data_IF_624457703970
#
_entry.id   IF_624457703970
#
_cell.length_a   1.000
_cell.length_b   1.000
_cell.length_c   1.000
_cell.angle_alpha   90.00
_cell.angle_beta   90.00
_cell.angle_gamma   90.00
#
_symmetry.space_group_name_H-M   'P 1'
#
loop_
_entity.id
_entity.type
_entity.pdbx_description
1 polymer ?
#
# COMPACT_ATOMS: atom_id res chain seq x y z
N UNK A 1 -2.00 -3.08 -32.93
CA UNK A 1 -2.27 -2.92 -31.32
C UNK A 1 -1.68 -2.75 -30.52
N UNK A 2 -1.93 -1.65 -29.84
CA UNK A 2 -0.98 -0.69 -29.19
C UNK A 2 -0.65 -1.37 -27.77
N UNK A 3 0.64 -1.99 -27.47
CA UNK A 3 1.06 -3.06 -26.17
C UNK A 3 0.20 -2.33 -24.95
N UNK A 4 -0.38 -2.91 -24.34
CA UNK A 4 -1.05 -2.90 -23.14
C UNK A 4 0.33 -2.37 -22.52
N UNK A 5 0.07 -1.50 -20.95
CA UNK A 5 0.82 -0.37 -20.39
C UNK A 5 1.72 -1.52 -19.58
N UNK A 6 3.17 -2.02 -19.02
CA UNK A 6 3.32 -2.84 -18.17
C UNK A 6 3.09 -2.70 -17.18
N UNK A 7 2.40 -1.72 -16.08
CA UNK A 7 1.70 -2.00 -14.82
C UNK A 7 -0.08 -2.50 -14.39
N UNK A 8 -0.35 -3.09 -16.05
CA UNK A 8 -1.20 -3.83 -16.21
C UNK A 8 -0.83 -5.35 -16.18
N UNK A 9 0.37 -5.75 -16.49
CA UNK A 9 0.41 -6.74 -17.25
C UNK A 9 1.98 -7.27 -16.35
N UNK A 10 2.36 -8.51 -16.47
CA UNK A 10 2.97 -9.27 -15.32
C UNK A 10 4.14 -8.77 -15.16
N UNK A 11 4.64 -8.54 -16.08
CA UNK A 11 5.85 -7.59 -16.19
C UNK A 11 6.49 -6.40 -15.16
N UNK A 12 4.93 -5.75 -14.52
CA UNK A 12 5.18 -4.66 -13.86
C UNK A 12 4.85 -4.78 -12.75
N UNK A 13 4.09 -6.42 -12.19
CA UNK A 13 4.02 -6.30 -11.23
C UNK A 13 5.25 -7.23 -10.05
N UNK A 14 5.40 -6.66 -8.68
CA UNK A 14 6.60 -7.30 -7.92
C UNK A 14 5.69 -8.75 -7.10
N UNK A 15 6.27 -9.74 -7.65
CA UNK A 15 5.84 -11.20 -6.69
C UNK A 15 5.42 -11.07 -5.13
N UNK A 16 6.48 -10.00 -4.60
CA UNK A 16 6.57 -9.42 -3.07
C UNK A 16 5.68 -8.36 -2.67
N UNK A 17 4.43 -8.13 -3.63
CA UNK A 17 3.62 -7.20 -4.04
C UNK A 17 3.77 -6.08 -3.87
N UNK A 18 2.33 -5.02 -4.40
CA UNK A 18 2.61 -3.76 -5.63
C UNK A 18 3.19 -4.26 -6.84
N UNK A 19 3.86 -3.06 -6.83
CA UNK A 19 4.30 -2.68 -8.69
C UNK A 19 5.97 -2.49 -8.66
N UNK A 20 6.04 -3.49 -9.32
CA UNK A 20 7.69 -2.86 -9.46
C UNK A 20 8.12 -1.40 -10.10
N UNK A 21 9.38 -1.24 -10.46
CA UNK A 21 10.11 -0.15 -10.67
C UNK A 21 9.40 0.11 -12.36
N UNK A 22 9.40 -1.06 -13.31
CA UNK A 22 8.93 -0.88 -14.65
C UNK A 22 7.70 -0.54 -15.01
N UNK A 23 6.90 -1.14 -13.62
CA UNK A 23 5.83 -1.20 -13.51
C UNK A 23 4.74 0.44 -13.18
N UNK A 24 5.30 1.18 -12.28
CA UNK A 24 5.27 2.31 -11.84
C UNK A 24 5.98 3.14 -13.32
N UNK A 25 6.54 2.80 -13.89
CA UNK A 25 7.58 4.24 -14.93
C UNK A 25 6.29 3.84 -15.66
N UNK A 26 6.17 2.81 -15.82
CA UNK A 26 4.79 2.38 -17.50
C UNK A 26 3.75 3.61 -17.23
N UNK A 27 3.27 4.05 -15.93
CA UNK A 27 1.94 4.00 -15.50
C UNK A 27 1.81 5.69 -15.95
N UNK A 28 1.09 6.24 -16.92
CA UNK A 28 0.81 7.49 -17.61
C UNK A 28 -0.08 8.57 -17.03
N UNK A 29 -1.04 7.67 -16.05
CA UNK A 29 -2.02 8.48 -15.35
C UNK A 29 -1.42 9.35 -14.64
N UNK A 30 0.01 9.62 -13.96
CA UNK A 30 0.32 10.51 -13.18
C UNK A 30 1.63 9.81 -12.79
N UNK A 31 2.32 10.63 -11.49
CA UNK A 31 3.50 9.80 -11.15
C UNK A 31 3.35 8.74 -9.61
N UNK A 32 3.31 7.47 -9.86
CA UNK A 32 3.66 6.58 -9.00
C UNK A 32 4.82 6.37 -7.91
N UNK A 33 4.30 7.12 -6.76
CA UNK A 33 5.51 6.61 -5.55
C UNK A 33 5.49 5.60 -5.12
N UNK A 34 7.07 5.20 -4.80
CA UNK A 34 7.07 3.67 -4.24
C UNK A 34 6.95 4.08 -2.93
N UNK A 35 6.21 2.45 -2.12
CA UNK A 35 5.57 2.42 -0.94
C UNK A 35 6.39 2.77 -0.13
N UNK A 36 5.80 3.04 1.01
CA UNK A 36 6.50 3.73 2.39
C UNK A 36 6.06 3.14 3.52
N UNK A 37 7.72 2.13 4.33
CA UNK A 37 7.54 1.01 4.81
C UNK A 37 6.73 1.70 6.79
N UNK A 38 8.02 2.69 7.08
CA UNK A 38 7.68 3.06 8.39
C UNK A 38 7.33 4.98 8.44
N UNK A 39 7.51 4.74 9.59
CA UNK A 39 6.62 6.69 9.91
C UNK A 39 5.61 7.16 9.84
N UNK A 40 5.21 7.92 10.03
CA UNK A 40 3.92 9.14 10.25
C UNK A 40 3.61 9.42 8.48
N UNK A 41 3.92 8.99 7.27
CA UNK A 41 3.28 9.16 6.23
C UNK A 41 1.93 9.45 6.07
N UNK A 42 1.49 9.89 5.91
CA UNK A 42 -0.16 10.55 5.45
C UNK A 42 -0.33 9.31 4.38
N UNK A 43 0.48 9.26 3.32
CA UNK A 43 0.03 8.06 1.99
C UNK A 43 0.18 7.05 2.95
N UNK A 44 0.69 6.83 3.93
CA UNK A 44 0.88 5.26 4.63
C UNK A 44 -0.34 4.88 5.72
N UNK A 45 -0.79 5.95 6.07
CA UNK A 45 -1.52 6.37 6.90
C UNK A 45 -2.95 5.89 6.18
N UNK A 46 -3.18 6.39 4.65
CA UNK A 46 -4.53 6.18 3.52
C UNK A 46 -4.60 5.06 3.30
N UNK A 47 -2.65 4.63 2.93
CA UNK A 47 -3.20 3.21 1.93
C UNK A 47 -3.54 2.12 2.90
N UNK A 48 -3.30 1.96 4.35
CA UNK A 48 -3.06 1.46 5.03
C UNK A 48 -4.81 0.79 5.69
N UNK A 49 -5.23 2.43 5.65
CA UNK A 49 -6.56 2.38 6.15
C UNK A 49 -7.41 1.72 5.17
N UNK A 50 -7.33 1.76 3.85
CA UNK A 50 -7.98 1.19 2.76
C UNK A 50 -7.59 0.16 2.55
N UNK A 51 -6.27 -0.71 2.26
CA UNK A 51 -6.18 -1.68 2.06
C UNK A 51 -6.43 -2.48 3.01
N UNK A 52 -6.03 -2.14 4.54
CA UNK A 52 -7.14 -2.99 5.82
C UNK A 52 -8.55 -3.03 5.85
N UNK A 53 -9.27 -2.62 4.97
CA UNK A 53 -10.84 -2.67 4.91
C UNK A 53 -11.36 -3.29 3.92
N UNK A 54 -9.99 -3.42 3.23
CA UNK A 54 -10.49 -4.53 1.72
C UNK A 54 -11.31 -5.56 2.39
N UNK A 55 -12.59 -6.20 1.36
CA UNK A 55 -12.85 -7.64 1.72
C UNK A 55 -12.19 -8.56 0.67
N UNK A 56 -12.12 -9.87 0.77
CA UNK A 56 -11.41 -10.87 0.73
C UNK A 56 -9.97 -11.33 1.83
N UNK A 57 -9.48 -12.21 1.69
CA UNK A 57 -9.19 -13.15 2.82
C UNK A 57 -7.21 -12.33 2.83
N UNK A 58 -7.10 -12.59 3.50
CA UNK A 58 -5.16 -11.97 3.93
C UNK A 58 -4.55 -13.38 3.35
N UNK A 59 -4.92 -14.64 2.88
CA UNK A 59 -4.16 -16.19 2.59
C UNK A 59 -5.26 -16.56 1.27
N UNK A 60 -4.49 -17.64 0.51
CA UNK A 60 -5.50 -18.30 -0.09
C UNK A 60 -5.85 -19.82 0.38
N UNK A 61 -6.60 -20.51 -0.35
CA UNK A 61 -6.77 -21.55 0.28
C UNK A 61 -5.79 -22.21 0.66
N UNK A 62 -4.34 -22.67 0.20
CA UNK A 62 -3.06 -23.01 0.45
C UNK A 62 -2.41 -22.35 1.21
N UNK A 63 -2.65 -21.03 2.10
CA UNK A 63 -2.01 -21.00 2.77
C UNK A 63 -1.08 -19.84 2.69
N UNK A 64 -1.00 -19.77 1.22
CA UNK A 64 -0.49 -18.49 1.14
C UNK A 64 -0.78 -17.31 1.32
N UNK A 65 0.51 -16.21 1.23
CA UNK A 65 -0.01 -14.51 1.43
C UNK A 65 -0.49 -14.28 0.19
N UNK A 66 -1.85 -13.56 0.28
CA UNK A 66 -2.47 -13.38 -1.03
C UNK A 66 -1.86 -11.74 -1.49
N UNK A 67 -2.17 -11.73 -2.82
CA UNK A 67 -1.61 -10.24 -3.19
C UNK A 67 -1.73 -8.76 -2.25
N UNK A 68 -3.41 -8.89 -1.40
CA UNK A 68 -3.26 -8.11 -0.44
C UNK A 68 -2.74 -7.69 0.23
N UNK A 69 -2.03 -9.10 1.17
CA UNK A 69 -1.26 -9.16 2.59
C UNK A 69 -0.01 -9.20 2.14
N UNK A 70 0.56 -9.25 0.69
CA UNK A 70 1.79 -9.01 -0.02
C UNK A 70 1.93 -7.44 0.07
N UNK A 71 0.83 -7.07 -0.24
CA UNK A 71 0.83 -5.26 -0.25
C UNK A 71 0.96 -4.60 0.79
N UNK A 72 0.22 -5.07 1.37
CA UNK A 72 -0.15 -4.93 3.21
C UNK A 72 1.91 -4.53 3.92
N UNK A 73 1.87 -5.95 3.04
CA UNK A 73 3.97 -5.94 3.63
C UNK A 73 4.89 -5.02 3.51
N UNK A 74 4.84 -4.61 2.02
CA UNK A 74 5.32 -3.42 1.20
C UNK A 74 5.27 -2.32 2.00
N UNK A 75 3.94 -2.04 2.77
CA UNK A 75 3.47 -0.87 3.34
C UNK A 75 3.78 -0.64 4.87
N UNK A 76 4.39 -1.93 5.31
CA UNK A 76 4.93 -2.15 6.91
C UNK A 76 3.74 -2.67 7.57
N UNK A 77 3.07 -3.01 7.25
CA UNK A 77 1.55 -4.11 7.54
C UNK A 77 1.84 -5.51 7.53
N UNK A 78 1.89 -6.07 9.27
CA UNK A 78 1.82 -7.61 9.12
C UNK A 78 0.50 -8.79 8.67
N UNK A 79 -0.59 -7.80 9.00
CA UNK A 79 -2.21 -8.18 8.91
C UNK A 79 -2.79 -6.91 8.53
N UNK A 80 -4.31 -6.95 8.42
CA UNK A 80 -5.16 -6.42 7.76
C UNK A 80 -5.57 -5.38 9.36
N UNK A 81 -5.68 -6.48 10.11
CA UNK A 81 -5.99 -5.60 11.82
C UNK A 81 -4.42 -4.82 12.16
N UNK A 82 -3.60 -5.77 11.78
CA UNK A 82 -2.15 -4.35 11.80
C UNK A 82 -1.97 -2.82 11.18
N UNK A 83 -2.85 -3.56 9.69
CA UNK A 83 -3.22 -2.33 9.03
C UNK A 83 -3.80 -1.37 9.57
N UNK A 84 -4.58 -1.42 10.14
CA UNK A 84 -5.94 -0.83 10.78
C UNK A 84 -5.47 0.03 11.85
N UNK A 85 -4.72 -0.93 12.77
CA UNK A 85 -4.20 -0.30 14.44
C UNK A 85 -3.01 0.78 13.29
N UNK A 86 -2.33 0.65 12.92
CA UNK A 86 -1.69 1.42 11.99
C UNK A 86 -1.58 2.65 11.95
N UNK A 87 -2.67 2.51 10.70
CA UNK A 87 -3.21 3.45 10.10
C UNK A 87 -4.17 4.71 10.88
N UNK A 88 -4.50 3.98 12.16
CA UNK A 88 -5.30 5.05 13.34
C UNK A 88 -4.20 5.48 14.11
N UNK A 89 -2.85 5.05 14.21
CA UNK A 89 -2.08 5.63 15.18
C UNK A 89 -1.33 6.77 14.25
N UNK A 90 -0.74 6.74 13.28
CA UNK A 90 -0.08 7.11 12.70
C UNK A 90 -0.93 8.37 12.22
N UNK A 91 -2.12 9.00 11.44
CA UNK A 91 -3.71 9.10 11.40
C UNK A 91 -3.67 10.57 13.02
N UNK A 92 -3.61 9.22 13.97
CA UNK A 92 -3.76 10.20 15.54
C UNK A 92 -2.55 11.06 15.60
N UNK A 93 -1.46 10.75 15.38
CA UNK A 93 -0.19 11.89 15.62
C UNK A 93 0.28 12.51 14.66
N UNK A 94 -0.25 12.31 13.14
CA UNK A 94 -0.01 13.72 12.45
C UNK A 94 -1.70 14.85 12.78
N UNK A 95 -2.22 14.21 13.09
CA UNK A 95 -4.02 15.30 13.80
C UNK A 95 -3.21 15.62 14.93
N UNK A 96 -2.75 15.36 15.92
CA UNK A 96 -1.71 16.07 16.68
C UNK A 96 -0.94 17.08 16.60
N UNK A 97 0.11 16.79 15.56
CA UNK A 97 1.50 17.74 14.74
C UNK A 97 0.47 18.41 14.11
N UNK A 98 -0.32 18.45 13.71
CA UNK A 98 -1.15 19.42 12.29
C UNK A 98 -1.75 20.51 13.65
N UNK A 99 -2.63 20.07 14.91
CA UNK A 99 -2.76 20.87 16.03
C UNK A 99 -1.98 21.95 16.85
N UNK A 100 -0.70 20.94 16.80
CA UNK A 100 0.24 21.64 17.54
C UNK A 100 1.27 22.51 16.89
N UNK A 101 1.47 22.60 14.80
CA UNK A 101 1.56 23.66 14.46
C UNK A 101 0.44 24.66 14.71
N UNK A 102 -0.57 24.80 14.65
CA UNK A 102 -1.92 25.88 14.23
C UNK A 102 -1.66 26.90 15.43
N UNK A 103 -1.59 26.55 16.98
CA UNK A 103 -0.64 26.93 17.81
C UNK A 103 0.64 27.26 17.37
#
# INVERSE_FOLDING_TARGET
MAKTPAWTRKEGKNPKGGLNAKGRASYKGGTLKPPVKSGDNPRRASFLARMGNMKGPEYDSKGNPTRLLLSLRQWGAKSKADARAKARAISKRNKAKKSKKKT
#
